data_IF_555668323456
#
_entry.id   IF_555668323456
#
_cell.length_a   1.000
_cell.length_b   1.000
_cell.length_c   1.000
_cell.angle_alpha   90.00
_cell.angle_beta   90.00
_cell.angle_gamma   90.00
#
_symmetry.space_group_name_H-M   'P 1'
#
loop_
_entity.id
_entity.type
_entity.pdbx_description
1 polymer ?
#
# COMPACT_ATOMS: atom_id res chain seq x y z
N UNK A 1 10.13 22.50 12.10
CA UNK A 1 11.16 23.02 13.77
C UNK A 1 10.35 21.86 14.63
N UNK A 2 11.55 21.26 14.86
CA UNK A 2 10.88 19.73 15.64
C UNK A 2 11.37 20.61 17.42
N UNK A 3 10.56 20.24 18.41
CA UNK A 3 11.07 20.49 19.64
C UNK A 3 10.87 19.22 20.29
N UNK A 4 11.89 18.68 20.87
CA UNK A 4 12.05 17.46 21.45
C UNK A 4 11.34 17.01 23.00
N UNK A 5 10.54 16.78 22.75
CA UNK A 5 9.61 16.31 23.85
C UNK A 5 8.87 14.74 23.82
N UNK A 6 9.24 14.00 24.34
CA UNK A 6 9.52 12.91 24.96
C UNK A 6 9.25 11.99 23.43
N UNK A 7 8.87 10.61 24.32
CA UNK A 7 8.98 9.23 22.78
C UNK A 7 7.91 9.81 21.95
N UNK A 8 8.70 9.65 20.36
CA UNK A 8 7.65 9.64 19.06
C UNK A 8 6.29 9.19 19.37
N UNK A 9 5.49 9.97 19.47
CA UNK A 9 4.23 9.48 19.17
C UNK A 9 3.45 9.87 18.30
N UNK A 10 3.30 8.99 17.12
CA UNK A 10 2.55 8.61 15.81
C UNK A 10 1.11 9.06 16.21
N UNK A 11 1.08 10.26 16.51
CA UNK A 11 -0.52 11.16 16.61
C UNK A 11 -1.66 11.02 15.26
N UNK A 12 -0.78 10.62 13.89
CA UNK A 12 -1.36 10.51 13.06
C UNK A 12 -1.54 12.30 12.16
N UNK A 13 -2.37 12.23 11.41
CA UNK A 13 -3.03 13.79 10.86
C UNK A 13 -4.26 13.84 10.63
N UNK A 14 -4.29 15.57 10.03
CA UNK A 14 -5.83 16.21 9.79
C UNK A 14 -6.38 15.74 8.17
N UNK A 15 -5.22 15.73 7.57
CA UNK A 15 -5.55 15.46 5.98
C UNK A 15 -4.47 13.98 5.32
N UNK A 16 -5.62 13.40 4.60
CA UNK A 16 -4.83 12.01 3.71
C UNK A 16 -5.28 12.23 2.64
N UNK A 17 -4.21 11.74 1.58
CA UNK A 17 -4.10 11.93 0.34
C UNK A 17 -3.81 10.29 0.13
N UNK A 18 -4.36 9.53 -0.49
CA UNK A 18 -4.24 8.07 -1.54
C UNK A 18 -3.98 8.56 -3.25
N UNK A 19 -3.35 7.46 -3.26
CA UNK A 19 -3.83 7.20 -4.97
C UNK A 19 -2.92 5.85 -5.03
N UNK A 20 -3.93 5.25 -5.73
CA UNK A 20 -3.32 3.69 -6.95
C UNK A 20 -3.58 3.62 -7.70
N UNK A 21 -2.79 2.99 -8.82
CA UNK A 21 -2.75 2.45 -10.12
C UNK A 21 -2.99 0.95 -9.96
N UNK A 22 -3.72 -0.08 -10.94
CA UNK A 22 -3.39 -1.56 -10.32
C UNK A 22 -4.02 -1.98 -11.87
N UNK A 23 -3.03 -3.41 -12.27
CA UNK A 23 -3.04 -4.02 -13.58
C UNK A 23 -3.09 -5.25 -12.93
N UNK A 24 -4.50 -5.69 -13.52
CA UNK A 24 -4.98 -7.22 -13.73
C UNK A 24 -5.25 -7.47 -14.96
N UNK A 25 -4.49 -9.16 -15.32
CA UNK A 25 -4.72 -9.85 -16.41
C UNK A 25 -4.97 -11.59 -16.07
N UNK A 26 -5.65 -11.61 -16.40
CA UNK A 26 -5.99 -13.47 -16.28
C UNK A 26 -5.33 -14.04 -17.47
N UNK A 27 -4.39 -15.10 -16.54
CA UNK A 27 -3.22 -15.54 -17.28
C UNK A 27 -4.04 -17.39 -17.90
N UNK A 28 -5.26 -17.88 -16.95
CA UNK A 28 -5.55 -19.05 -17.05
C UNK A 28 -7.15 -18.75 -16.20
N UNK A 29 -7.98 -19.37 -16.18
CA UNK A 29 -9.27 -19.66 -15.88
C UNK A 29 -9.39 -19.50 -14.50
N UNK A 30 -8.13 -19.69 -13.79
CA UNK A 30 -7.91 -19.80 -12.61
C UNK A 30 -6.79 -19.32 -11.83
N UNK A 31 -5.75 -18.49 -12.72
CA UNK A 31 -4.83 -18.11 -12.27
C UNK A 31 -4.85 -16.66 -13.11
N UNK A 32 -4.56 -15.70 -11.83
CA UNK A 32 -4.42 -14.15 -12.68
C UNK A 32 -3.37 -13.45 -12.01
N UNK A 33 -3.00 -12.70 -12.63
CA UNK A 33 -1.97 -11.84 -12.05
C UNK A 33 -2.33 -10.30 -11.80
N UNK A 34 -1.46 -9.68 -11.09
CA UNK A 34 -1.85 -8.23 -10.51
C UNK A 34 -0.18 -7.11 -10.27
N UNK A 35 -0.16 -6.35 -10.97
CA UNK A 35 0.69 -5.19 -10.89
C UNK A 35 0.21 -4.36 -10.18
N UNK A 36 0.70 -3.20 -9.41
CA UNK A 36 0.48 -2.30 -8.48
C UNK A 36 1.43 -1.30 -7.64
N UNK A 37 0.90 0.30 -7.86
CA UNK A 37 1.79 1.15 -7.05
C UNK A 37 0.52 2.46 -6.58
N UNK A 38 0.98 2.09 -5.19
CA UNK A 38 0.10 2.72 -4.24
C UNK A 38 1.24 4.10 -3.81
N UNK A 39 0.40 5.29 -3.86
CA UNK A 39 1.50 6.64 -3.05
C UNK A 39 0.33 6.91 -1.61
N UNK A 40 0.66 7.47 -1.11
CA UNK A 40 -0.28 7.80 0.36
C UNK A 40 0.93 9.24 1.06
N UNK A 41 0.15 10.44 1.34
CA UNK A 41 0.52 10.98 2.37
C UNK A 41 -0.38 11.14 3.58
N UNK A 42 0.10 11.84 4.75
CA UNK A 42 -0.79 12.10 5.91
C UNK A 42 -0.20 13.63 6.34
N UNK A 43 -1.09 14.47 6.55
CA UNK A 43 -0.61 16.26 6.71
C UNK A 43 -1.63 16.51 8.03
N UNK A 44 -0.73 17.84 8.97
CA UNK A 44 -1.41 18.23 9.66
C UNK A 44 -2.47 19.36 8.86
N UNK A 45 -1.12 20.02 8.13
CA UNK A 45 -1.69 21.59 8.32
C UNK A 45 -1.62 22.06 6.87
N UNK A 46 -2.26 21.42 5.95
CA UNK A 46 -3.36 21.89 5.02
C UNK A 46 -3.58 20.55 3.98
N UNK A 47 -4.15 21.03 2.68
CA UNK A 47 -4.16 19.48 1.54
C UNK A 47 -3.27 19.45 1.02
N UNK A 48 -2.01 20.56 0.79
CA UNK A 48 -1.42 20.68 -0.15
C UNK A 48 0.01 20.13 0.93
N UNK A 49 0.14 20.25 1.86
CA UNK A 49 1.29 20.39 2.65
C UNK A 49 1.21 18.31 2.65
N UNK A 50 0.20 17.85 2.38
CA UNK A 50 0.26 16.43 2.45
C UNK A 50 1.35 15.96 1.28
N UNK A 51 1.84 16.93 -0.04
CA UNK A 51 2.40 16.35 -1.01
C UNK A 51 4.26 16.49 -0.47
N UNK A 52 4.04 16.94 0.47
CA UNK A 52 6.09 17.64 0.43
C UNK A 52 6.88 15.99 0.80
N UNK A 53 5.76 14.87 1.60
CA UNK A 53 6.42 13.79 1.70
C UNK A 53 5.06 12.44 1.82
N UNK A 54 5.35 11.71 0.27
CA UNK A 54 4.86 10.65 -0.22
C UNK A 54 5.47 9.89 0.12
N UNK A 55 4.55 8.69 1.16
CA UNK A 55 5.39 7.39 0.82
C UNK A 55 4.43 6.79 -0.21
N UNK A 56 5.61 6.20 -0.81
CA UNK A 56 4.85 5.04 -2.17
C UNK A 56 5.55 3.27 -2.30
N UNK A 57 4.65 2.47 -2.70
CA UNK A 57 4.89 1.23 -2.43
C UNK A 57 4.67 0.65 -3.86
N UNK A 58 4.93 -0.56 -4.13
CA UNK A 58 5.05 -1.20 -5.63
C UNK A 58 4.96 -2.45 -5.04
N UNK A 59 4.02 -3.19 -6.22
CA UNK A 59 4.22 -4.65 -5.54
C UNK A 59 3.67 -5.81 -6.83
N UNK A 60 3.53 -6.89 -6.77
CA UNK A 60 3.12 -8.00 -7.77
C UNK A 60 2.24 -9.19 -6.82
N UNK A 61 1.19 -9.02 -7.76
CA UNK A 61 0.29 -10.35 -7.00
C UNK A 61 -0.01 -11.49 -7.82
N UNK A 62 -0.27 -12.06 -7.13
CA UNK A 62 -0.70 -13.54 -7.81
C UNK A 62 -2.10 -14.22 -6.97
N UNK A 63 -2.92 -14.54 -8.41
CA UNK A 63 -4.58 -14.81 -7.91
C UNK A 63 -4.80 -16.11 -8.72
N UNK A 64 -5.65 -16.96 -7.43
CA UNK A 64 -5.64 -18.18 -7.01
C UNK A 64 -7.30 -18.56 -7.16
N UNK A 65 -8.10 -19.14 -7.82
CA UNK A 65 -9.22 -19.11 -7.81
C UNK A 65 -9.76 -21.14 -7.12
N UNK A 66 -9.51 -21.10 -6.06
CA UNK A 66 -9.58 -22.65 -5.25
C UNK A 66 -10.61 -22.98 -5.49
N UNK A 67 -11.64 -22.66 -6.16
CA UNK A 67 -13.29 -23.35 -6.12
C UNK A 67 -14.40 -22.35 -5.33
N UNK A 68 -13.80 -21.96 -3.55
CA UNK A 68 -14.22 -21.52 -2.36
C UNK A 68 -14.11 -20.00 -2.34
N UNK A 69 -13.12 -19.79 -3.02
CA UNK A 69 -13.10 -18.21 -3.29
C UNK A 69 -11.44 -18.20 -3.98
N UNK A 70 -10.88 -16.50 -4.07
CA UNK A 70 -9.83 -16.29 -4.72
C UNK A 70 -8.98 -16.17 -3.22
N UNK A 71 -7.72 -17.10 -3.38
CA UNK A 71 -6.54 -16.85 -2.98
C UNK A 71 -5.60 -16.05 -3.48
N UNK A 72 -5.16 -14.87 -2.08
CA UNK A 72 -4.43 -13.25 -2.98
C UNK A 72 -3.01 -13.59 -2.39
N UNK A 73 -2.67 -13.85 -2.91
CA UNK A 73 -0.43 -13.40 -2.64
C UNK A 73 -0.01 -12.43 -3.26
N UNK A 74 0.79 -10.82 -2.23
CA UNK A 74 0.89 -10.00 -2.82
C UNK A 74 2.19 -10.00 -2.38
N UNK A 75 3.74 -9.11 -2.67
CA UNK A 75 4.60 -8.74 -2.96
C UNK A 75 5.09 -8.04 -2.64
N UNK A 76 5.22 -7.24 -2.59
CA UNK A 76 5.43 -5.18 -2.45
C UNK A 76 6.47 -4.82 -1.59
N UNK A 77 7.27 -4.02 -1.83
CA UNK A 77 8.31 -2.90 -0.85
C UNK A 77 7.93 -1.55 -1.12
N UNK A 78 8.60 -0.75 -0.34
CA UNK A 78 8.63 0.48 -0.21
C UNK A 78 9.47 0.60 -1.82
N UNK A 79 9.22 2.15 -2.47
CA UNK A 79 9.87 3.10 -3.63
C UNK A 79 10.21 4.31 -3.13
N UNK A 80 9.31 4.76 -2.49
CA UNK A 80 9.91 5.71 -2.11
C UNK A 80 8.89 5.85 -0.73
N UNK A 81 9.92 7.66 -0.34
CA UNK A 81 9.36 7.90 1.47
C UNK A 81 10.59 7.18 2.54
N UNK A 82 10.42 7.57 2.93
CA UNK A 82 11.24 7.06 4.80
C UNK A 82 10.48 6.12 5.25
N UNK A 83 9.83 5.51 4.46
CA UNK A 83 8.66 4.27 5.28
C UNK A 83 9.53 2.74 5.76
N UNK A 84 8.97 2.17 6.44
CA UNK A 84 10.36 0.72 6.71
C UNK A 84 10.94 0.23 5.76
N UNK A 85 11.83 -0.40 6.05
CA UNK A 85 12.64 -1.39 5.39
C UNK A 85 12.51 -2.42 4.72
N UNK A 86 12.37 -3.01 3.74
CA UNK A 86 11.94 -4.37 2.94
C UNK A 86 10.94 -4.80 2.23
N UNK A 87 10.73 -5.99 1.86
CA UNK A 87 9.51 -7.08 1.66
C UNK A 87 8.65 -7.44 2.58
N UNK A 88 7.47 -6.89 1.89
CA UNK A 88 5.90 -7.48 2.74
C UNK A 88 5.52 -8.03 1.83
N UNK A 89 4.97 -9.33 2.58
CA UNK A 89 4.23 -10.40 2.13
C UNK A 89 2.74 -10.29 2.44
N UNK A 90 1.69 -10.70 1.61
CA UNK A 90 0.12 -10.21 2.05
C UNK A 90 -0.19 -11.44 1.63
N UNK A 91 -1.38 -12.49 2.36
CA UNK A 91 -1.94 -13.15 1.65
C UNK A 91 -3.31 -13.23 2.08
N UNK A 92 -4.36 -13.11 1.17
CA UNK A 92 -5.41 -13.15 1.70
C UNK A 92 -6.52 -14.73 1.26
N UNK A 93 -7.48 -15.07 1.77
CA UNK A 93 -7.97 -15.74 1.16
C UNK A 93 -9.82 -15.35 1.15
N UNK A 94 -10.26 -15.61 0.01
CA UNK A 94 -11.90 -15.09 0.06
C UNK A 94 -12.26 -13.70 -0.77
N UNK A 95 -13.08 -12.90 -0.34
CA UNK A 95 -13.20 -11.27 -0.99
C UNK A 95 -12.55 -11.06 0.70
N UNK A 96 -12.17 -10.23 0.39
CA UNK A 96 -11.60 -8.84 0.96
C UNK A 96 -13.03 -7.61 0.38
N UNK A 97 -13.41 -6.65 1.53
CA UNK A 97 -13.98 -5.96 1.38
C UNK A 97 -13.15 -4.50 0.64
#
# INVERSE_FOLDING_TARGET
MTRNLGPEFLIGGRYFLGASVELRADITERIGLVGFVDAGSVGLDGFLDGFNDPHAGAGLGVRYDTGLGPLRLDVAAPVSGDTGDGVQIYIGLGQAF
#
